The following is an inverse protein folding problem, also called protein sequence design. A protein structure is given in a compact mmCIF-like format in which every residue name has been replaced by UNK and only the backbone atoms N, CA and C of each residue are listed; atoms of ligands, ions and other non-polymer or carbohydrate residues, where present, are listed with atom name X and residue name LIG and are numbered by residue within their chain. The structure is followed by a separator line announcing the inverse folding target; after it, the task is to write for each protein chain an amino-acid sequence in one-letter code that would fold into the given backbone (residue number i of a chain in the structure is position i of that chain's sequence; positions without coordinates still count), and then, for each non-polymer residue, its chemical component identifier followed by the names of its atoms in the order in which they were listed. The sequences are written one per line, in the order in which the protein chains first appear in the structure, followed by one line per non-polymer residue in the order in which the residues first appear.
data_IF_175458342467
#
_entry.id   IF_175458342467
#
_cell.length_a   1.000
_cell.length_b   1.000
_cell.length_c   1.000
_cell.angle_alpha   90.00
_cell.angle_beta   90.00
_cell.angle_gamma   90.00
#
_symmetry.space_group_name_H-M   'P 1'
#
loop_
_entity.id
_entity.type
_entity.pdbx_description
1 polymer ?
#
# COMPACT_ATOMS: atom_id res chain seq x y z
N UNK A 1 9.15 -6.58 -14.53
CA UNK A 1 9.14 -7.92 -13.83
C UNK A 1 9.78 -7.55 -12.37
N UNK A 2 9.13 -9.07 -11.28
CA UNK A 2 9.71 -8.95 -10.17
C UNK A 2 10.36 -10.36 -10.31
N UNK A 3 11.46 -10.28 -9.35
CA UNK A 3 12.33 -11.48 -9.22
C UNK A 3 12.68 -11.74 -10.97
N UNK A 4 13.65 -12.26 -11.31
CA UNK A 4 14.46 -13.02 -12.84
C UNK A 4 14.64 -14.46 -12.47
N UNK A 5 15.09 -15.47 -13.73
CA UNK A 5 16.05 -15.98 -13.49
C UNK A 5 16.94 -15.47 -12.98
N UNK A 6 17.96 -17.02 -12.48
CA UNK A 6 19.59 -16.70 -11.87
C UNK A 6 20.43 -16.53 -12.76
N UNK A 7 20.28 -16.20 -14.01
CA UNK A 7 20.91 -16.20 -15.08
C UNK A 7 20.98 -14.81 -15.85
N UNK A 8 19.84 -14.37 -15.47
CA UNK A 8 19.55 -12.56 -15.48
C UNK A 8 20.54 -11.57 -15.27
N UNK A 9 20.65 -10.66 -15.74
CA UNK A 9 22.03 -9.61 -15.81
C UNK A 9 21.31 -8.78 -14.35
N UNK A 10 21.79 -8.87 -13.53
CA UNK A 10 21.40 -8.45 -11.81
C UNK A 10 20.79 -9.67 -11.12
N UNK A 11 20.82 -10.77 -11.59
CA UNK A 11 20.72 -11.75 -10.98
C UNK A 11 18.94 -11.93 -10.79
N UNK A 12 19.03 -13.69 -9.98
CA UNK A 12 17.20 -13.58 -9.45
C UNK A 12 16.61 -12.69 -8.49
N UNK A 13 17.67 -11.87 -7.69
CA UNK A 13 16.71 -11.07 -6.93
C UNK A 13 16.45 -9.41 -7.09
N UNK A 14 15.85 -8.83 -8.03
CA UNK A 14 16.10 -7.82 -8.92
C UNK A 14 14.32 -7.50 -9.53
N UNK A 15 14.05 -5.73 -9.05
CA UNK A 15 13.39 -5.47 -10.20
C UNK A 15 14.02 -5.21 -11.59
N UNK A 16 13.16 -5.69 -12.87
CA UNK A 16 13.78 -5.05 -14.14
C UNK A 16 12.46 -4.86 -14.90
N UNK A 17 13.29 -3.48 -15.57
CA UNK A 17 14.22 -2.40 -14.58
C UNK A 17 13.66 -2.58 -13.35
N UNK A 18 14.90 -1.88 -12.93
CA UNK A 18 14.92 -1.62 -11.33
C UNK A 18 14.50 -0.14 -11.34
N UNK A 19 14.23 0.94 -12.12
CA UNK A 19 14.36 2.12 -12.01
C UNK A 19 13.43 2.57 -13.33
N UNK A 20 11.93 3.19 -13.42
CA UNK A 20 11.30 3.67 -14.21
C UNK A 20 11.24 5.52 -14.46
N UNK A 21 10.50 5.93 -15.15
CA UNK A 21 9.96 7.15 -14.88
C UNK A 21 8.17 7.34 -15.40
N UNK A 22 7.46 7.08 -15.31
CA UNK A 22 6.02 7.56 -15.03
C UNK A 22 4.94 8.34 -15.05
N UNK A 23 4.28 9.09 -16.10
CA UNK A 23 3.34 10.49 -15.56
C UNK A 23 2.14 10.35 -14.78
N UNK A 24 1.80 11.17 -14.42
CA UNK A 24 0.09 10.42 -13.68
C UNK A 24 -0.68 9.96 -14.79
N UNK A 25 -1.27 8.38 -13.77
CA UNK A 25 -2.07 8.34 -14.90
C UNK A 25 -1.60 6.82 -15.84
N UNK A 26 -0.43 6.71 -15.32
CA UNK A 26 0.32 5.78 -16.02
C UNK A 26 -0.03 4.06 -15.02
N UNK A 27 -0.54 3.26 -15.31
CA UNK A 27 -0.95 2.05 -15.04
C UNK A 27 0.80 1.19 -15.50
N UNK A 28 1.98 0.94 -14.29
CA UNK A 28 2.44 0.03 -13.98
C UNK A 28 2.27 -1.51 -13.67
N UNK A 29 2.68 -1.96 -14.37
CA UNK A 29 2.38 -3.65 -13.90
C UNK A 29 3.31 -4.70 -13.87
N UNK A 30 2.96 -4.63 -12.85
CA UNK A 30 4.74 -5.70 -12.42
C UNK A 30 4.00 -7.02 -12.54
N UNK A 31 5.41 -7.86 -12.75
CA UNK A 31 4.50 -9.30 -13.39
C UNK A 31 5.66 -10.05 -13.09
N UNK A 32 5.33 -11.73 -11.91
CA UNK A 32 6.18 -11.94 -11.35
C UNK A 32 6.79 -13.01 -12.25
N UNK A 33 8.13 -13.29 -12.75
CA UNK A 33 8.61 -14.02 -13.42
C UNK A 33 9.71 -15.19 -12.53
N UNK A 34 10.26 -14.43 -11.55
CA UNK A 34 11.31 -14.97 -10.71
C UNK A 34 11.09 -16.41 -10.80
N UNK A 35 11.38 -17.57 -11.28
CA UNK A 35 10.96 -18.96 -11.59
C UNK A 35 12.20 -19.83 -10.98
N UNK A 36 11.99 -20.76 -9.65
CA UNK A 36 11.14 -20.26 -8.92
C UNK A 36 11.39 -18.71 -7.88
N UNK A 37 10.59 -18.34 -6.96
CA UNK A 37 10.81 -17.26 -6.36
C UNK A 37 9.75 -16.96 -5.78
N UNK A 38 9.63 -16.19 -4.58
CA UNK A 38 8.80 -15.38 -3.91
C UNK A 38 9.37 -14.08 -3.28
N UNK A 39 8.36 -13.24 -3.92
CA UNK A 39 9.08 -11.82 -3.80
C UNK A 39 7.43 -10.88 -3.53
N UNK A 40 8.00 -10.14 -2.94
CA UNK A 40 6.85 -8.49 -2.98
C UNK A 40 7.13 -7.51 -3.58
N UNK A 41 6.05 -6.98 -3.96
CA UNK A 41 6.44 -4.75 -4.16
C UNK A 41 5.75 -4.10 -3.15
N UNK A 42 6.79 -4.13 -2.25
CA UNK A 42 6.36 -3.06 -0.80
C UNK A 42 6.77 -2.17 -0.46
N UNK A 43 5.65 -0.81 -0.91
CA UNK A 43 6.50 0.67 -0.83
C UNK A 43 7.34 0.77 0.46
N UNK A 44 8.08 1.73 0.31
CA UNK A 44 8.90 2.22 1.43
C UNK A 44 9.34 3.67 1.14
N UNK A 45 9.95 4.32 1.95
CA UNK A 45 10.47 5.56 2.22
C UNK A 45 11.93 5.72 1.64
N UNK A 46 12.69 6.80 0.81
CA UNK A 46 13.92 6.56 0.68
C UNK A 46 14.85 6.57 1.72
N UNK A 47 14.41 7.36 3.25
CA UNK A 47 14.98 7.05 4.30
C UNK A 47 15.41 5.38 5.03
N UNK A 48 14.11 4.97 5.12
CA UNK A 48 13.86 3.31 4.94
C UNK A 48 14.06 2.75 4.14
N UNK A 49 14.81 2.16 3.39
CA UNK A 49 14.90 1.28 1.85
C UNK A 49 14.12 -0.17 2.41
N UNK A 50 14.54 -0.61 3.29
CA UNK A 50 13.99 -1.80 3.45
C UNK A 50 12.86 -2.10 4.49
N UNK A 51 12.20 -0.65 4.69
CA UNK A 51 10.83 -0.86 5.86
C UNK A 51 9.77 -0.51 5.04
N UNK A 52 8.41 -1.37 5.28
CA UNK A 52 7.08 -0.92 4.59
C UNK A 52 7.04 0.70 5.08
N UNK A 53 6.46 1.71 4.29
CA UNK A 53 6.14 3.09 4.64
C UNK A 53 4.62 2.94 5.84
N UNK A 54 4.81 3.70 6.35
CA UNK A 54 3.16 3.66 7.39
C UNK A 54 2.46 4.16 6.24
N UNK A 55 1.17 3.45 5.88
CA UNK A 55 0.64 3.62 4.80
C UNK A 55 0.51 3.40 3.26
N UNK A 56 1.62 3.06 3.24
CA UNK A 56 2.21 2.70 2.02
C UNK A 56 1.44 1.21 1.20
N UNK A 57 1.54 1.32 -0.20
CA UNK A 57 0.91 -0.14 -0.58
C UNK A 57 1.94 -1.03 -0.65
N UNK A 58 1.56 -2.62 -0.51
CA UNK A 58 2.10 -4.04 -0.80
C UNK A 58 1.23 -4.82 -1.14
N UNK A 59 1.81 -5.45 -2.54
CA UNK A 59 1.44 -6.35 -3.41
C UNK A 59 1.26 -7.68 -1.91
N UNK A 60 1.66 -8.00 -1.29
CA UNK A 60 1.91 -9.60 -0.56
C UNK A 60 2.85 -10.18 -0.87
N UNK A 61 3.16 -11.27 -0.42
CA UNK A 61 3.64 -12.38 -1.21
C UNK A 61 3.34 -13.32 -2.33
N UNK A 62 4.02 -12.94 -3.30
CA UNK A 62 3.75 -14.11 -4.56
C UNK A 62 4.68 -15.12 -4.79
N UNK A 63 3.97 -16.22 -4.95
CA UNK A 63 5.01 -17.21 -4.95
C UNK A 63 4.76 -17.67 -6.67
N UNK A 64 6.07 -18.14 -6.88
CA UNK A 64 5.85 -18.08 -8.37
C UNK A 64 7.09 -19.62 -8.08
N UNK A 65 5.93 -21.12 -8.81
CA UNK A 65 7.03 -22.05 -8.79
C UNK A 65 7.95 -22.37 -10.10
N UNK A 66 9.02 -23.49 -9.74
CA UNK A 66 10.36 -23.83 -10.39
C UNK A 66 10.08 -24.34 -11.73
N UNK A 67 10.55 -23.67 -12.97
CA UNK A 67 9.81 -24.11 -14.57
C UNK A 67 9.00 -23.74 -14.81
N UNK A 68 8.02 -22.79 -14.54
CA UNK A 68 7.06 -21.91 -15.32
C UNK A 68 7.64 -21.28 -16.34
N UNK A 69 6.74 -21.34 -17.20
CA UNK A 69 7.34 -20.57 -18.64
C UNK A 69 5.81 -19.54 -18.58
N UNK A 70 4.89 -19.40 -18.19
CA UNK A 70 4.12 -18.61 -18.45
C UNK A 70 2.71 -18.73 -17.55
N UNK A 71 1.55 -17.57 -17.64
CA UNK A 71 0.70 -17.65 -16.89
C UNK A 71 0.83 -16.77 -15.37
N UNK A 72 1.96 -15.85 -15.74
CA UNK A 72 2.52 -15.32 -14.35
C UNK A 72 1.75 -14.23 -13.51
N UNK A 73 1.45 -14.22 -12.59
CA UNK A 73 0.81 -13.43 -11.37
C UNK A 73 0.95 -11.52 -11.98
N UNK A 74 0.06 -10.71 -12.06
CA UNK A 74 0.21 -9.56 -12.26
C UNK A 74 -0.40 -8.72 -11.29
N UNK A 75 0.05 -7.27 -10.93
CA UNK A 75 -0.36 -6.29 -10.41
C UNK A 75 -0.16 -5.32 -10.80
N UNK A 76 -1.24 -4.52 -11.27
CA UNK A 76 -1.68 -3.19 -11.65
C UNK A 76 -1.45 -1.93 -10.55
N UNK A 77 -0.23 -1.34 -11.17
CA UNK A 77 -0.41 0.08 -9.84
C UNK A 77 -0.35 1.11 -10.81
N UNK A 78 -1.29 2.29 -10.40
CA UNK A 78 -1.81 3.69 -10.70
C UNK A 78 -1.23 4.73 -10.43
N UNK A 79 -0.33 5.70 -11.17
CA UNK A 79 0.60 6.25 -10.74
C UNK A 79 -0.44 7.62 -10.46
N UNK A 80 -0.13 8.04 -9.70
CA UNK A 80 -1.12 9.66 -8.86
C UNK A 80 -0.60 10.95 -8.75
N UNK A 81 0.99 10.86 -8.38
CA UNK A 81 1.51 12.26 -8.88
C UNK A 81 3.05 11.88 -8.78
N UNK A 82 3.61 12.44 -9.78
CA UNK A 82 4.66 12.14 -10.92
C UNK A 82 5.71 12.89 -10.08
N UNK A 83 5.30 14.03 -9.42
CA UNK A 83 6.40 14.86 -8.52
C UNK A 83 7.02 14.07 -7.49
N UNK A 84 6.48 12.81 -6.86
CA UNK A 84 6.92 12.39 -5.97
C UNK A 84 7.24 10.67 -6.64
N UNK A 85 8.82 10.44 -6.35
CA UNK A 85 9.20 9.41 -6.18
C UNK A 85 9.10 8.59 -5.30
N UNK A 86 8.56 6.91 -6.23
CA UNK A 86 7.64 6.01 -5.62
C UNK A 86 8.80 5.24 -4.88
N UNK A 87 9.36 4.79 -3.74
CA UNK A 87 10.70 4.04 -3.63
C UNK A 87 9.45 2.69 -3.30
N UNK A 88 9.93 1.38 -3.53
CA UNK A 88 9.49 0.01 -3.16
C UNK A 88 10.64 -0.80 -2.69
N UNK A 89 10.46 -1.96 -1.79
CA UNK A 89 11.74 -3.12 -2.01
C UNK A 89 10.51 -4.98 -1.83
N UNK A 90 11.75 -5.47 -2.09
CA UNK A 90 10.91 -7.08 -1.87
C UNK A 90 11.33 -7.33 -0.72
N UNK A 91 10.32 -7.50 0.14
CA UNK A 91 9.90 -7.97 1.85
C UNK A 91 10.43 -9.25 2.35
N UNK A 92 10.26 -9.98 1.30
CA UNK A 92 11.13 -11.77 1.34
C UNK A 92 12.20 -11.76 2.33
N UNK A 93 12.25 -12.47 3.54
CA UNK A 93 13.90 -12.73 3.92
C UNK A 93 14.22 -14.11 3.63
N UNK A 94 14.07 -14.92 3.06
CA UNK A 94 14.24 -16.18 2.57
C UNK A 94 14.90 -16.42 1.00
N UNK A 95 15.88 -17.36 1.26
CA UNK A 95 16.90 -17.82 1.68
C UNK A 95 17.83 -17.03 2.22
N UNK A 96 17.82 -15.32 1.57
CA UNK A 96 18.41 -14.23 2.23
C UNK A 96 17.80 -13.44 1.95
N UNK A 97 17.78 -12.18 3.33
CA UNK A 97 16.78 -10.74 2.84
C UNK A 97 17.01 -9.91 1.60
N UNK A 98 16.05 -10.49 0.61
CA UNK A 98 16.26 -9.63 -0.77
C UNK A 98 16.44 -8.23 -0.30
N UNK A 99 15.87 -7.29 0.35
CA UNK A 99 16.24 -6.23 0.47
C UNK A 99 17.42 -5.52 0.35
N UNK A 100 18.04 -6.56 1.50
CA UNK A 100 19.67 -5.98 1.71
C UNK A 100 20.46 -6.77 0.38
N UNK A 101 19.80 -7.86 -0.07
CA UNK A 101 20.71 -7.91 -1.25
C UNK A 101 20.40 -7.15 -2.35
N UNK A 102 19.69 -6.30 -2.58
CA UNK A 102 19.47 -5.27 -3.48
C UNK A 102 18.48 -5.21 -4.58
N UNK A 103 17.31 -6.02 -4.30
CA UNK A 103 15.88 -6.35 -4.65
C UNK A 103 15.38 -4.51 -3.89
N UNK A 104 15.65 -3.46 -4.71
CA UNK A 104 14.47 -2.87 -4.70
C UNK A 104 14.34 -2.06 -6.00
N UNK A 105 13.47 -1.24 -5.44
CA UNK A 105 13.15 -0.18 -7.42
C UNK A 105 12.67 1.56 -6.68
N UNK A 106 12.48 1.60 -8.37
CA UNK A 106 11.87 3.37 -7.86
C UNK A 106 11.08 3.52 -9.17
N UNK A 107 9.73 4.20 -8.70
CA UNK A 107 9.52 4.98 -10.29
C UNK A 107 9.55 6.45 -9.75
N UNK A 108 9.88 7.47 -11.25
CA UNK A 108 10.26 8.75 -10.98
C UNK A 108 11.13 9.30 -9.46
N UNK A 109 12.39 8.54 -9.44
CA UNK A 109 13.53 8.74 -8.78
C UNK A 109 14.38 10.04 -9.60
N UNK A 110 14.63 11.10 -8.72
CA UNK A 110 15.50 11.96 -9.79
C UNK A 110 16.78 11.22 -10.02
N UNK A 111 17.53 11.85 -11.24
CA UNK A 111 18.59 11.61 -11.90
C UNK A 111 19.79 12.15 -11.07
N UNK A 112 19.72 13.21 -10.32
CA UNK A 112 20.89 14.04 -9.94
C UNK A 112 20.46 14.23 -8.65
N UNK A 113 21.36 14.42 -7.50
CA UNK A 113 21.32 14.90 -5.97
C UNK A 113 21.70 13.79 -5.42
N UNK A 114 20.90 14.17 -4.12
CA UNK A 114 20.84 13.33 -2.68
C UNK A 114 20.03 11.88 -3.02
N UNK A 115 19.15 12.39 -3.44
CA UNK A 115 17.89 11.14 -3.37
C UNK A 115 17.67 10.32 -5.01
N UNK A 116 19.10 10.14 -5.42
CA UNK A 116 19.03 8.93 -6.99
C UNK A 116 18.74 7.10 -6.21
N UNK A 117 18.23 6.65 -7.54
CA UNK A 117 17.90 4.99 -7.54
C UNK A 117 19.04 4.43 -6.88
N UNK A 118 20.31 4.93 -7.06
CA UNK A 118 21.77 4.36 -6.91
C UNK A 118 22.02 4.95 -5.06
N UNK A 119 22.07 5.77 -4.81
CA UNK A 119 21.53 5.99 -3.55
C UNK A 119 20.88 5.30 -2.69
N UNK A 120 19.62 5.30 -3.07
CA UNK A 120 18.47 4.57 -2.42
C UNK A 120 19.23 3.13 -2.52
N UNK A 121 19.49 2.28 -3.37
CA UNK A 121 20.18 1.18 -3.26
C UNK A 121 21.24 0.44 -2.91
N UNK A 122 22.53 1.53 -2.38
CA UNK A 122 23.62 1.70 -1.36
C UNK A 122 22.37 1.78 -0.32
N UNK A 123 22.08 2.75 0.20
CA UNK A 123 21.23 2.43 1.57
C UNK A 123 20.49 0.88 1.69
N UNK A 124 19.88 0.87 1.06
CA UNK A 124 19.10 -1.12 1.12
C UNK A 124 20.39 -1.84 1.39
N UNK A 125 21.20 -2.15 0.41
CA UNK A 125 22.24 -2.63 0.93
C UNK A 125 23.05 -2.95 1.90
N UNK A 126 23.22 -1.19 2.24
CA UNK A 126 23.42 -1.16 4.09
C UNK A 126 22.83 -1.52 5.33
N UNK A 127 20.83 -1.97 5.07
CA UNK A 127 20.76 -2.40 6.13
C UNK A 127 20.42 -3.80 6.38
N UNK A 128 19.87 -4.37 7.41
CA UNK A 128 20.61 -5.73 7.82
C UNK A 128 19.56 -6.86 7.38
N UNK A 129 18.27 -6.09 7.60
CA UNK A 129 16.90 -7.22 7.24
C UNK A 129 16.33 -6.48 6.56
N UNK A 130 14.73 -7.28 5.58
CA UNK A 130 13.72 -6.60 5.12
C UNK A 130 12.98 -6.32 6.67
N UNK A 131 11.83 -5.45 6.41
CA UNK A 131 10.20 -5.54 7.26
C UNK A 131 9.53 -6.37 6.53
N UNK A 132 8.36 -6.93 7.49
CA UNK A 132 7.57 -7.67 6.94
C UNK A 132 6.13 -6.72 6.71
N UNK A 133 5.69 -7.38 5.56
CA UNK A 133 4.68 -6.84 4.54
C UNK A 133 3.38 -6.64 5.32
N UNK A 134 2.67 -5.21 4.46
CA UNK A 134 1.64 -4.86 5.32
C UNK A 134 0.64 -4.81 4.57
N UNK A 135 -0.46 -5.68 3.75
CA UNK A 135 -0.77 -5.64 2.56
C UNK A 135 -1.87 -4.14 2.41
N UNK A 136 -1.62 -3.51 1.58
CA UNK A 136 -2.19 -2.25 1.24
C UNK A 136 -2.18 -2.29 -0.34
N UNK A 137 -3.97 -2.15 -0.50
CA UNK A 137 -3.95 -1.26 -2.15
C UNK A 137 -3.81 -0.02 -2.73
N UNK A 138 -3.40 0.80 -1.35
CA UNK A 138 -3.17 2.15 -1.70
C UNK A 138 -1.39 2.72 -1.23
N UNK A 139 -1.00 3.23 -1.66
CA UNK A 139 0.24 4.37 -1.27
C UNK A 139 0.42 5.36 -1.21
N UNK A 140 1.79 5.95 -1.14
CA UNK A 140 2.04 7.65 -1.20
C UNK A 140 1.70 7.42 -2.95
N UNK A 141 1.24 8.41 -3.89
CA UNK A 141 1.84 8.40 -4.65
C UNK A 141 1.09 7.84 -6.04
N UNK A 142 0.24 6.76 -5.56
CA UNK A 142 0.25 5.75 -6.52
C UNK A 142 -0.58 4.70 -5.59
N UNK A 143 -1.77 3.74 -6.41
CA UNK A 143 -2.65 2.68 -5.96
C UNK A 143 -2.70 1.70 -6.65
N UNK A 144 -3.42 -0.05 -6.34
CA UNK A 144 -3.99 -0.52 -7.38
C UNK A 144 -5.28 -0.79 -6.82
N UNK A 145 -6.09 -1.60 -7.92
CA UNK A 145 -7.81 -1.67 -7.55
C UNK A 145 -8.06 -2.91 -7.52
N UNK A 146 -7.10 -3.68 -6.90
CA UNK A 146 -7.13 -5.56 -7.11
C UNK A 146 -5.84 -6.04 -6.72
N UNK A 147 -5.90 -7.32 -5.76
CA UNK A 147 -4.32 -7.61 -5.49
C UNK A 147 -3.77 -8.30 -6.43
N UNK A 148 -2.80 -8.78 -6.51
CA UNK A 148 -1.97 -9.48 -7.16
C UNK A 148 -2.63 -11.24 -7.72
N UNK A 149 -2.48 -11.43 -9.10
CA UNK A 149 -3.58 -12.35 -9.76
C UNK A 149 -3.14 -12.41 -11.36
N UNK A 150 -3.28 -13.64 -11.93
CA UNK A 150 -4.50 -14.85 -11.24
C UNK A 150 -3.20 -15.50 -10.32
N UNK A 151 -3.93 -15.60 -9.27
CA UNK A 151 -3.11 -17.07 -8.08
C UNK A 151 -3.78 -18.43 -8.73
N UNK A 152 -3.91 -19.02 -9.46
CA UNK A 152 -4.31 -20.33 -10.06
C UNK A 152 -3.15 -21.66 -10.28
N UNK A 153 -3.38 -22.87 -9.96
CA UNK A 153 -2.48 -23.90 -10.12
C UNK A 153 -1.58 -23.97 -9.06
N UNK A 154 -0.08 -23.94 -9.18
CA UNK A 154 0.57 -24.19 -8.25
C UNK A 154 1.54 -22.63 -7.56
N UNK A 155 0.62 -21.17 -8.42
CA UNK A 155 0.95 -20.31 -7.61
C UNK A 155 0.56 -19.96 -6.53
N UNK A 156 1.16 -19.23 -5.62
CA UNK A 156 1.00 -19.32 -4.37
C UNK A 156 0.81 -17.67 -3.74
N UNK A 157 -0.42 -17.31 -3.29
CA UNK A 157 -0.52 -15.91 -2.65
C UNK A 157 -0.69 -15.60 -0.80
N UNK A 158 0.41 -14.87 -0.51
CA UNK A 158 -0.06 -15.24 0.82
C UNK A 158 -0.01 -13.58 1.79
N UNK A 159 -0.74 -13.13 2.18
CA UNK A 159 -0.72 -11.71 2.81
C UNK A 159 -1.05 -10.82 1.81
N UNK A 160 -2.14 -11.63 0.86
CA UNK A 160 -2.50 -10.34 -0.69
C UNK A 160 -3.63 -9.33 0.28
N UNK A 161 -3.20 -8.26 -0.61
CA UNK A 161 -4.11 -7.32 0.05
C UNK A 161 -5.71 -7.51 -0.52
N UNK A 162 -6.99 -7.55 0.35
CA UNK A 162 -8.06 -7.50 0.03
C UNK A 162 -8.69 -6.46 -0.30
N UNK A 163 -9.17 -5.64 -1.68
CA UNK A 163 -10.21 -4.53 -1.79
C UNK A 163 -10.94 -4.40 -0.76
N UNK A 164 -11.17 -3.05 0.32
CA UNK A 164 -11.95 -3.11 1.13
C UNK A 164 -12.93 -2.41 0.26
N UNK A 165 -13.83 -3.04 0.48
CA UNK A 165 -15.56 -2.25 -0.36
C UNK A 165 -16.27 -1.53 0.57
N UNK A 166 -15.15 -0.25 0.78
CA UNK A 166 -15.97 0.88 1.88
C UNK A 166 -16.99 1.33 1.04
N UNK A 167 -18.55 1.12 1.08
CA UNK A 167 -19.24 1.32 -0.29
C UNK A 167 -20.60 0.85 -0.79
N UNK A 168 -21.08 -0.53 0.30
CA UNK A 168 -21.74 -1.18 -0.66
C UNK A 168 -23.11 -1.08 0.89
N UNK A 169 -23.83 0.43 0.96
CA UNK A 169 -24.74 0.78 1.47
C UNK A 169 -25.51 -0.23 1.52
N UNK A 170 -26.34 -0.61 2.97
CA UNK A 170 -26.98 -1.57 3.25
C UNK A 170 -27.89 -1.38 2.68
N UNK A 171 -28.44 -2.05 1.48
CA UNK A 171 -30.05 -2.19 0.88
C UNK A 171 -30.49 -3.70 2.07
N UNK A 172 -31.00 -3.07 2.93
CA UNK A 172 -31.85 -3.88 3.67
C UNK A 172 -32.97 -4.39 2.67
N UNK A 173 -32.80 -5.73 2.27
CA UNK A 173 -34.25 -6.58 1.85
C UNK A 173 -35.31 -7.09 2.58
N UNK A 174 -36.49 -5.46 2.91
CA UNK A 174 -37.25 -5.47 3.22
C UNK A 174 -38.14 -6.21 2.49
N UNK A 175 -38.84 -7.78 2.64
CA UNK A 175 -39.84 -7.96 1.95
C UNK A 175 -41.33 -7.06 2.23
N UNK A 176 -41.98 -7.16 0.95
CA UNK A 176 -42.90 -6.49 0.30
C UNK A 176 -43.81 -7.57 -0.13
N UNK A 177 -44.70 -7.89 0.68
CA UNK A 177 -46.33 -8.44 0.28
C UNK A 177 -47.10 -7.79 -0.26
N UNK A 178 -48.13 -7.95 -1.03
CA UNK A 178 -49.27 -6.67 -1.72
C UNK A 178 -50.09 -7.16 -0.80
N UNK A 179 -50.92 -5.62 -0.65
CA UNK A 179 -52.06 -5.38 0.02
C UNK A 179 -53.05 -4.17 -0.15
N UNK A 180 -53.81 -3.83 -1.02
CA UNK A 180 -55.02 -3.35 -1.70
C UNK A 180 -55.13 -1.68 -1.06
N UNK A 181 -55.07 -1.01 -2.26
CA UNK A 181 -56.60 0.27 -1.76
C UNK A 181 -56.93 0.80 -0.74
N UNK A 182 -56.86 2.33 -0.97
CA UNK A 182 -57.65 3.35 -0.40
C UNK A 182 -57.49 4.28 -0.25
N UNK A 183 -58.43 5.07 -0.86
CA UNK A 183 -58.51 6.65 -1.49
C UNK A 183 -58.33 7.69 -0.48
N UNK A 184 -57.94 8.89 -1.06
CA UNK A 184 -58.41 10.12 -1.01
C UNK A 184 -58.10 11.34 0.42
N UNK A 185 -57.20 12.36 0.10
CA UNK A 185 -58.19 13.48 0.72
C UNK A 185 -57.05 14.51 1.39
N UNK A 186 -56.86 15.70 0.79
CA UNK A 186 -57.00 17.09 1.26
C UNK A 186 -55.31 17.54 2.09
N UNK A 187 -55.02 18.59 1.51
CA UNK A 187 -54.48 20.10 1.99
C UNK A 187 -54.78 20.39 3.27
N UNK A 188 -53.28 20.90 3.95
CA UNK A 188 -53.59 21.95 5.03
C UNK A 188 -52.28 22.48 5.25
N UNK A 189 -52.20 23.95 5.22
CA UNK A 189 -50.75 24.50 6.10
C UNK A 189 -51.20 24.65 7.05
N UNK A 190 -49.72 25.26 7.81
CA UNK A 190 -49.40 26.10 8.86
C UNK A 190 -49.90 25.58 10.57
N UNK A 191 -49.39 26.06 11.66
CA UNK A 191 -48.04 27.06 11.81
C UNK A 191 -47.68 26.18 12.86
N UNK A 192 -46.59 27.00 13.63
CA UNK A 192 -45.47 27.63 14.42
C UNK A 192 -45.83 26.94 15.67
N UNK A 193 -44.98 26.09 16.50
CA UNK A 193 -44.49 25.81 17.87
C UNK A 193 -43.44 25.97 18.68
N UNK A 194 -42.80 26.89 18.83
CA UNK A 194 -41.89 26.95 20.15
C UNK A 194 -41.23 26.28 20.99
N UNK A 195 -40.61 26.03 21.27
CA UNK A 195 -39.82 25.06 23.18
C UNK A 195 -38.34 25.04 23.21
N UNK A 196 -37.92 25.86 24.16
CA UNK A 196 -36.89 26.30 24.51
C UNK A 196 -36.66 25.22 25.50
N UNK A 197 -35.29 24.27 26.18
CA UNK A 197 -35.25 24.40 27.35
C UNK A 197 -33.71 23.87 26.81
N UNK A 198 -32.57 24.53 27.20
CA UNK A 198 -32.37 24.95 28.26
C UNK A 198 -31.18 23.90 29.30
N UNK A 199 -29.94 23.50 29.28
CA UNK A 199 -29.66 23.21 30.79
C UNK A 199 -28.27 21.83 30.46
N UNK A 200 -27.09 22.27 30.88
CA UNK A 200 -26.17 20.73 30.86
C UNK A 200 -24.45 21.18 31.16
N UNK A 201 -24.20 22.32 31.62
CA UNK A 201 -22.92 22.13 31.97
C UNK A 201 -21.82 21.63 32.38
N UNK A 202 -20.84 21.09 32.24
CA UNK A 202 -19.84 20.31 32.96
C UNK A 202 -18.46 20.45 32.23
N UNK A 203 -17.75 21.97 32.67
CA UNK A 203 -16.55 22.25 32.66
C UNK A 203 -15.55 21.65 33.50
N UNK A 204 -14.07 21.05 33.46
CA UNK A 204 -12.84 20.37 34.21
C UNK A 204 -11.99 20.38 33.44
N UNK A 205 -10.58 20.88 33.16
CA UNK A 205 -10.07 21.83 33.63
C UNK A 205 -9.09 21.39 34.40
N UNK A 206 -7.79 21.37 33.85
CA UNK A 206 -6.43 21.03 34.08
C UNK A 206 -5.53 21.10 33.50
N UNK A 207 -4.48 21.87 33.56
CA UNK A 207 -3.30 22.12 32.60
C UNK A 207 -2.03 21.62 33.84
N UNK A 208 -1.08 20.90 33.71
CA UNK A 208 -0.05 21.40 34.01
C UNK A 208 1.21 20.85 33.48
N UNK A 209 1.96 22.17 33.50
CA UNK A 209 3.43 22.15 33.05
C UNK A 209 4.27 21.99 33.89
N UNK A 210 5.12 21.02 33.86
CA UNK A 210 6.31 20.65 34.64
C UNK A 210 7.79 21.14 34.01
N UNK A 211 8.20 21.56 33.98
CA UNK A 211 9.65 22.30 33.46
C UNK A 211 10.91 21.61 34.95
N UNK A 212 11.33 21.10 34.54
CA UNK A 212 12.75 21.08 35.13
C UNK A 212 14.26 20.85 34.36
N UNK A 213 14.71 21.65 34.88
CA UNK A 213 15.69 22.26 34.52
C UNK A 213 17.72 21.80 35.31
N UNK A 214 18.81 21.37 33.93
CA UNK A 214 19.81 21.57 34.92
C UNK A 214 20.79 20.15 34.85
N UNK A 215 21.79 20.00 33.74
CA UNK A 215 22.64 18.98 34.14
C UNK A 215 23.99 18.69 32.92
N UNK A 216 25.21 19.66 32.93
CA UNK A 216 26.01 19.83 31.99
C UNK A 216 26.87 19.34 33.07
N UNK A 217 28.21 17.87 32.97
CA UNK A 217 29.22 17.90 33.03
C UNK A 217 29.87 17.41 31.90
N UNK A 218 31.00 17.99 31.76
CA UNK A 218 32.07 17.20 30.56
C UNK A 218 33.19 16.25 31.79
N UNK A 219 33.28 14.83 30.92
CA UNK A 219 34.91 14.30 30.71
C UNK A 219 34.72 13.29 29.75
#
# INVERSE_FOLDING_TARGET
MVGQDASAQGGALQFSPSSITAPNGTVVTFVWQGSPGNHTVTQSSFATPCSPLTGGFDSGYIFVPANTTGGFPTWNLTITNDQEPIWFFCAQHLPVPHCPAGMVGAINAPTTGTKTFDAFQSAAKAATDSGVPVPALSGSAAFATAAPGPITGSFSGLLNPTASVSGAASQSSGASAPGASGASGASGSGPSGTGNAASGVAASGLFTFVAALLGVTLM
#
